data_IF_610002422808
#
_entry.id   IF_610002422808
#
_cell.length_a   1.000
_cell.length_b   1.000
_cell.length_c   1.000
_cell.angle_alpha   90.00
_cell.angle_beta   90.00
_cell.angle_gamma   90.00
#
_symmetry.space_group_name_H-M   'P 1'
#
loop_
_entity.id
_entity.type
_entity.pdbx_description
1 polymer ?
#
# COMPACT_ATOMS: atom_id res chain seq x y z
N UNK A 1 18.25 19.90 70.72
CA UNK A 1 16.94 19.50 70.01
C UNK A 1 17.27 17.89 69.06
N UNK A 2 17.34 16.80 69.55
CA UNK A 2 16.06 15.79 69.96
C UNK A 2 15.22 15.76 68.40
N UNK A 3 15.42 14.29 68.59
CA UNK A 3 14.29 13.00 67.74
C UNK A 3 14.68 13.57 66.01
N UNK A 4 15.19 12.09 65.39
CA UNK A 4 14.29 10.85 65.24
C UNK A 4 13.28 10.79 64.26
N UNK A 5 13.17 10.76 63.29
CA UNK A 5 12.45 9.41 62.87
C UNK A 5 12.58 9.16 61.22
N UNK A 6 12.63 7.65 60.62
CA UNK A 6 12.80 7.29 59.32
C UNK A 6 11.63 7.15 58.48
N UNK A 7 12.08 6.71 57.61
CA UNK A 7 11.60 5.47 56.72
C UNK A 7 10.40 6.03 55.14
N UNK A 8 11.06 5.90 54.03
CA UNK A 8 10.66 5.47 53.24
C UNK A 8 8.91 5.24 52.42
N UNK A 9 8.24 5.89 51.33
CA UNK A 9 8.02 5.11 50.16
C UNK A 9 7.25 6.07 48.93
N UNK A 10 7.92 5.73 47.99
CA UNK A 10 7.08 5.70 46.64
C UNK A 10 7.20 7.30 45.99
N UNK A 11 7.55 7.16 44.96
CA UNK A 11 7.21 8.02 44.19
C UNK A 11 6.49 7.47 42.89
N UNK A 12 5.37 7.52 42.65
CA UNK A 12 4.76 6.99 41.98
C UNK A 12 4.89 8.16 40.82
N UNK A 13 5.61 7.51 39.71
CA UNK A 13 5.75 7.76 38.21
C UNK A 13 4.13 7.33 37.52
N UNK A 14 3.26 8.51 37.62
CA UNK A 14 2.37 8.84 36.36
C UNK A 14 3.38 8.27 35.17
N UNK A 15 3.56 7.47 34.28
CA UNK A 15 3.62 6.42 33.12
C UNK A 15 2.67 7.70 32.21
N UNK A 16 2.75 8.78 31.83
CA UNK A 16 1.37 8.51 30.73
C UNK A 16 1.88 7.40 29.57
N UNK A 17 1.16 6.39 29.47
CA UNK A 17 0.80 5.70 28.71
C UNK A 17 0.77 6.38 27.51
N UNK A 18 1.69 6.75 26.35
CA UNK A 18 1.35 7.37 25.21
C UNK A 18 0.57 6.04 24.34
N UNK A 19 -0.90 6.07 24.16
CA UNK A 19 -1.20 4.71 23.76
C UNK A 19 -1.28 4.79 22.27
N UNK A 20 -0.64 3.87 21.81
CA UNK A 20 0.21 3.50 20.40
C UNK A 20 -1.25 3.61 19.65
N UNK A 21 -2.04 4.49 18.56
CA UNK A 21 -2.98 4.48 17.77
C UNK A 21 -2.70 4.65 16.72
N UNK A 22 -3.77 4.02 15.96
CA UNK A 22 -2.99 4.30 13.87
C UNK A 22 -2.25 5.31 13.96
N UNK A 23 -2.86 6.26 14.35
CA UNK A 23 -2.90 7.73 13.88
C UNK A 23 -1.20 8.45 13.87
N UNK A 24 -0.11 7.42 14.80
CA UNK A 24 0.75 7.85 15.48
C UNK A 24 1.70 6.75 15.27
N UNK A 25 1.09 5.43 14.50
CA UNK A 25 2.16 4.27 14.71
C UNK A 25 1.92 3.47 13.16
N UNK A 26 1.07 4.11 12.38
CA UNK A 26 0.77 3.27 11.42
C UNK A 26 0.70 4.28 9.89
N UNK A 27 1.32 4.08 9.24
CA UNK A 27 1.63 4.30 7.60
C UNK A 27 -0.16 4.00 6.98
N UNK A 28 -0.95 5.37 7.48
CA UNK A 28 -2.24 5.09 7.27
C UNK A 28 -2.71 5.90 6.12
N UNK A 29 -1.82 6.87 5.58
CA UNK A 29 -1.96 7.62 4.62
C UNK A 29 -1.70 6.71 3.22
N UNK A 30 -2.93 7.09 2.33
CA UNK A 30 -2.12 6.47 1.32
C UNK A 30 -3.75 6.25 0.60
N UNK A 31 -3.80 5.35 -0.82
CA UNK A 31 -4.80 4.91 -1.55
C UNK A 31 -5.30 3.61 -1.40
N UNK A 32 -6.99 3.55 -0.87
CA UNK A 32 -7.15 2.30 -0.35
C UNK A 32 -8.35 1.91 -1.79
N UNK A 33 -8.14 0.40 -2.05
CA UNK A 33 -9.15 0.25 -3.05
C UNK A 33 -10.13 -1.44 -2.65
N UNK A 34 -11.11 -1.34 -3.60
CA UNK A 34 -12.21 -2.74 -3.20
C UNK A 34 -13.44 -2.37 -3.82
N UNK A 35 -13.85 -3.46 -4.10
CA UNK A 35 -15.60 -3.53 -4.75
C UNK A 35 -16.54 -3.66 -3.24
N UNK A 36 -16.78 -2.86 -3.51
CA UNK A 36 -18.47 -2.82 -2.18
C UNK A 36 -19.68 -2.88 -3.00
N UNK A 37 -20.37 -3.58 -1.80
CA UNK A 37 -21.71 -4.23 -2.14
C UNK A 37 -22.57 -3.42 -2.57
N UNK A 38 -23.41 -3.62 -3.65
CA UNK A 38 -24.76 -2.73 -4.01
C UNK A 38 -25.93 -3.69 -4.37
N UNK A 39 -26.81 -2.59 -4.04
CA UNK A 39 -28.37 -3.08 -3.49
C UNK A 39 -28.81 -3.14 -5.05
N UNK A 40 -28.32 -2.93 -5.95
CA UNK A 40 -28.89 -2.78 -7.40
C UNK A 40 -27.80 -2.68 -8.32
N UNK A 41 -26.74 -3.08 -8.43
CA UNK A 41 -25.65 -3.49 -9.37
C UNK A 41 -24.46 -4.88 -8.95
N UNK A 42 -23.61 -4.88 -9.46
CA UNK A 42 -23.27 -6.03 -9.26
C UNK A 42 -21.66 -5.37 -8.51
N UNK A 43 -21.69 -4.14 -8.03
CA UNK A 43 -20.84 -3.86 -6.98
C UNK A 43 -20.13 -2.33 -7.47
N UNK A 44 -19.52 -1.48 -6.44
CA UNK A 44 -19.39 -0.34 -6.40
C UNK A 44 -17.76 -0.03 -6.33
N UNK A 45 -17.18 -0.51 -7.69
CA UNK A 45 -15.26 -0.04 -7.33
C UNK A 45 -15.18 1.14 -6.60
N UNK A 46 -14.75 1.31 -5.88
CA UNK A 46 -14.33 2.17 -4.45
C UNK A 46 -12.92 2.82 -4.15
N UNK A 47 -12.31 3.90 -4.69
CA UNK A 47 -10.80 4.07 -4.03
C UNK A 47 -11.02 5.27 -3.04
N UNK A 48 -10.66 5.29 -1.93
CA UNK A 48 -10.60 6.02 -1.15
C UNK A 48 -8.83 6.42 -0.85
N UNK A 49 -8.27 8.00 -1.10
CA UNK A 49 -7.43 8.23 -0.87
C UNK A 49 -7.19 9.08 0.33
N UNK A 50 -6.63 8.63 0.98
CA UNK A 50 -6.16 9.42 2.65
C UNK A 50 -5.11 10.04 1.98
N UNK A 51 -4.53 11.38 2.61
CA UNK A 51 -3.94 12.01 2.64
C UNK A 51 -3.12 12.67 4.46
N UNK A 52 -1.70 12.85 4.45
CA UNK A 52 -1.37 13.12 6.13
C UNK A 52 -1.63 14.51 6.22
N UNK A 53 -2.26 15.34 5.36
CA UNK A 53 -3.18 16.79 5.51
C UNK A 53 -4.06 16.87 6.50
N UNK A 54 -4.98 15.39 6.55
CA UNK A 54 -6.27 15.04 7.01
C UNK A 54 -7.28 15.65 5.87
N UNK A 55 -6.61 15.39 4.38
CA UNK A 55 -7.68 15.37 3.64
C UNK A 55 -7.87 14.00 2.97
N UNK A 56 -9.72 13.99 2.58
CA UNK A 56 -9.33 12.67 1.53
C UNK A 56 -9.92 13.06 -0.06
N UNK A 57 -9.85 11.95 -0.83
CA UNK A 57 -10.65 11.62 -2.15
C UNK A 57 -11.54 10.94 -2.30
N UNK A 58 -12.73 10.65 -2.32
CA UNK A 58 -13.31 8.88 -2.96
C UNK A 58 -13.68 8.98 -4.19
N UNK A 59 -13.02 7.99 -5.26
CA UNK A 59 -13.53 7.73 -6.31
C UNK A 59 -14.82 6.34 -6.56
N UNK A 60 -16.03 6.23 -7.02
CA UNK A 60 -16.90 5.46 -7.17
C UNK A 60 -17.27 5.21 -8.68
N UNK A 61 -16.99 4.11 -8.93
CA UNK A 61 -17.93 3.43 -10.25
C UNK A 61 -18.88 2.26 -9.98
N UNK A 62 -19.93 2.39 -10.12
CA UNK A 62 -21.09 1.58 -10.29
C UNK A 62 -20.87 1.22 -11.17
N UNK A 63 -20.27 -0.68 -10.82
CA UNK A 63 -20.55 -1.56 -12.19
C UNK A 63 -21.74 -2.34 -12.82
N UNK A 64 -21.64 -2.80 -14.09
CA UNK A 64 -22.96 -3.17 -14.61
C UNK A 64 -24.26 -2.15 -15.21
N UNK A 65 -23.49 -0.66 -14.74
CA UNK A 65 -24.46 0.43 -15.32
C UNK A 65 -23.09 1.58 -16.66
N UNK A 66 -24.15 1.99 -16.89
CA UNK A 66 -23.95 2.80 -17.90
C UNK A 66 -22.52 4.20 -16.87
N UNK A 67 -21.27 3.67 -17.15
CA UNK A 67 -20.28 3.67 -15.92
C UNK A 67 -20.33 5.33 -15.91
N UNK A 68 -20.69 5.85 -15.17
CA UNK A 68 -20.38 7.43 -14.66
C UNK A 68 -19.07 7.49 -13.22
N UNK A 69 -18.23 7.76 -12.98
CA UNK A 69 -17.57 7.74 -12.06
C UNK A 69 -17.98 9.11 -11.29
N UNK A 70 -18.03 9.21 -10.30
CA UNK A 70 -18.58 9.95 -9.05
C UNK A 70 -17.07 10.14 -7.93
N UNK A 71 -17.11 11.25 -7.87
CA UNK A 71 -15.72 11.81 -7.07
C UNK A 71 -16.24 12.71 -6.21
N UNK A 72 -15.83 12.79 -5.18
CA UNK A 72 -16.01 13.93 -4.35
C UNK A 72 -14.83 13.70 -2.91
N UNK A 73 -14.54 14.99 -2.34
CA UNK A 73 -13.54 15.45 -1.03
C UNK A 73 -13.56 16.01 0.00
N UNK A 74 -12.93 15.89 1.15
CA UNK A 74 -12.95 17.04 2.07
C UNK A 74 -12.27 16.20 3.36
N UNK A 75 -12.64 16.81 4.38
CA UNK A 75 -11.21 16.49 5.97
C UNK A 75 -11.43 15.01 6.50
N UNK A 76 -10.94 14.81 6.73
CA UNK A 76 -10.62 13.30 7.58
C UNK A 76 -10.32 14.01 9.48
N UNK A 77 -11.42 13.72 10.20
CA UNK A 77 -10.84 13.98 11.17
C UNK A 77 -10.85 12.48 12.24
N UNK A 78 -9.55 12.35 12.85
CA UNK A 78 -10.03 11.32 13.83
C UNK A 78 -10.12 11.30 14.93
N UNK A 79 -10.88 9.73 15.66
CA UNK A 79 -11.72 10.21 16.90
C UNK A 79 -10.11 9.23 18.03
N UNK A 80 -9.91 10.68 18.81
CA UNK A 80 -8.95 10.22 19.32
C UNK A 80 -9.43 9.47 20.04
N UNK A 81 -8.05 7.94 20.49
CA UNK A 81 -8.29 6.78 21.38
C UNK A 81 -8.79 5.47 20.61
N UNK A 82 -9.90 6.01 19.52
CA UNK A 82 -10.10 4.85 18.41
C UNK A 82 -9.44 4.76 17.14
N UNK A 83 -8.69 3.90 16.59
CA UNK A 83 -8.59 3.46 15.14
C UNK A 83 -9.89 3.62 14.13
N UNK A 84 -10.70 4.55 14.26
CA UNK A 84 -11.55 5.52 13.55
C UNK A 84 -11.57 6.61 12.98
N UNK A 85 -11.82 6.67 11.69
CA UNK A 85 -11.74 7.98 10.64
C UNK A 85 -13.36 8.56 10.62
N UNK A 86 -13.15 9.59 10.84
CA UNK A 86 -14.55 10.47 10.20
C UNK A 86 -14.11 11.04 8.62
N UNK A 87 -14.87 10.69 7.71
CA UNK A 87 -14.59 11.18 6.09
C UNK A 87 -15.53 12.36 6.76
N UNK A 88 -15.57 13.74 6.59
CA UNK A 88 -16.52 14.59 5.96
C UNK A 88 -16.39 15.65 4.78
N UNK A 89 -17.47 15.41 4.02
CA UNK A 89 -17.33 15.76 2.55
C UNK A 89 -17.43 17.43 2.24
N UNK A 90 -17.17 18.03 1.63
CA UNK A 90 -16.78 19.36 1.49
C UNK A 90 -18.42 19.86 0.97
N UNK A 91 -19.46 20.46 1.62
CA UNK A 91 -20.36 20.98 1.21
C UNK A 91 -21.84 19.99 1.65
N UNK A 92 -21.41 19.71 2.02
CA UNK A 92 -22.87 18.27 2.76
C UNK A 92 -22.35 17.91 4.24
N UNK A 93 -23.65 17.44 4.50
CA UNK A 93 -23.73 17.28 6.30
C UNK A 93 -23.09 15.46 6.59
N UNK A 94 -22.73 14.79 4.65
CA UNK A 94 -22.51 13.41 4.89
C UNK A 94 -21.26 13.07 5.42
N UNK A 95 -21.50 12.52 6.37
CA UNK A 95 -20.62 11.42 7.20
C UNK A 95 -20.21 9.90 6.88
N UNK A 96 -18.86 9.60 6.61
CA UNK A 96 -18.79 8.32 6.60
C UNK A 96 -17.88 7.70 7.78
N UNK A 97 -17.71 6.56 8.25
CA UNK A 97 -16.87 6.36 9.13
C UNK A 97 -15.73 4.93 9.06
N UNK A 98 -14.43 4.99 8.99
CA UNK A 98 -13.69 3.81 8.46
C UNK A 98 -13.05 3.22 9.89
N UNK A 99 -13.03 1.92 10.12
CA UNK A 99 -12.22 1.66 11.41
C UNK A 99 -10.74 1.55 9.85
N UNK A 100 -9.19 2.22 10.61
CA UNK A 100 -8.21 2.02 10.26
C UNK A 100 -7.25 0.77 10.71
N UNK A 101 -6.85 -0.44 10.17
CA UNK A 101 -6.03 -1.33 10.32
C UNK A 101 -5.11 -1.76 9.49
N UNK A 102 -4.05 -2.77 9.58
CA UNK A 102 -2.55 -2.46 9.02
C UNK A 102 -3.11 -2.66 7.58
N UNK A 103 -2.65 -1.90 6.58
CA UNK A 103 -2.81 -2.10 5.68
C UNK A 103 -4.59 -2.11 5.15
N UNK A 104 -5.07 -1.56 5.53
CA UNK A 104 -6.64 -1.60 4.91
C UNK A 104 -7.49 -0.73 6.04
N UNK A 105 -8.63 0.01 5.50
CA UNK A 105 -9.56 0.75 5.96
C UNK A 105 -10.94 -0.40 5.78
N UNK A 106 -11.50 -0.31 6.89
CA UNK A 106 -12.74 -1.11 6.70
C UNK A 106 -14.44 -0.08 7.27
N UNK A 107 -14.99 0.15 6.05
CA UNK A 107 -16.32 1.35 6.25
C UNK A 107 -17.26 0.40 7.53
N UNK A 108 -17.71 1.39 8.38
CA UNK A 108 -18.42 1.23 9.39
C UNK A 108 -19.86 1.72 9.40
N UNK A 109 -20.97 0.85 9.92
CA UNK A 109 -22.11 1.71 10.45
C UNK A 109 -22.14 2.88 10.26
N UNK A 110 -23.82 3.51 10.94
CA UNK A 110 -24.01 4.81 11.62
C UNK A 110 -23.71 4.61 12.80
N UNK A 111 -23.48 4.23 13.77
CA UNK A 111 -22.93 3.81 15.16
C UNK A 111 -21.72 3.25 15.54
N UNK A 112 -20.50 4.01 14.06
CA UNK A 112 -18.86 3.38 13.97
C UNK A 112 -19.07 1.84 14.71
N UNK A 113 -19.74 0.79 14.31
CA UNK A 113 -19.87 -0.82 14.44
C UNK A 113 -18.88 -0.98 13.22
N UNK A 114 -18.15 -2.13 12.99
CA UNK A 114 -17.59 -3.05 12.09
C UNK A 114 -19.20 -3.75 11.79
N UNK A 115 -19.14 -3.61 10.66
CA UNK A 115 -19.82 -5.12 9.79
C UNK A 115 -19.04 -6.01 10.08
N UNK A 116 -19.82 -6.81 10.10
CA UNK A 116 -19.59 -8.24 10.74
C UNK A 116 -20.19 -9.16 10.07
N UNK A 117 -20.17 -10.87 10.57
CA UNK A 117 -20.43 -11.93 9.33
C UNK A 117 -20.30 -11.92 7.92
N UNK A 118 -20.86 -12.55 7.54
CA UNK A 118 -20.45 -13.16 6.05
C UNK A 118 -20.02 -11.62 4.84
N UNK A 119 -20.30 -10.43 5.45
CA UNK A 119 -20.08 -9.73 4.60
C UNK A 119 -19.28 -8.88 4.85
N UNK A 120 -18.00 -9.19 6.17
CA UNK A 120 -17.09 -8.11 6.40
C UNK A 120 -15.73 -7.68 5.94
N UNK A 121 -15.61 -8.54 4.69
CA UNK A 121 -14.36 -8.35 3.67
C UNK A 121 -14.86 -7.90 2.50
N UNK A 122 -16.17 -7.84 1.94
CA UNK A 122 -16.71 -7.04 1.27
C UNK A 122 -16.62 -5.70 1.50
N UNK A 123 -16.64 -4.89 2.88
CA UNK A 123 -16.52 -3.69 3.74
C UNK A 123 -14.90 -3.35 4.17
N UNK A 124 -14.26 -4.13 3.58
CA UNK A 124 -12.39 -3.67 3.56
C UNK A 124 -12.22 -3.63 2.19
N UNK A 125 -11.38 -1.90 2.15
CA UNK A 125 -10.47 -1.41 1.12
C UNK A 125 -9.45 -1.59 1.81
N UNK A 126 -8.52 -2.66 0.74
CA UNK A 126 -7.09 -2.32 1.00
C UNK A 126 -6.22 -1.43 0.90
N UNK A 127 -5.51 -1.45 1.64
CA UNK A 127 -4.34 -0.66 0.78
C UNK A 127 -3.94 -0.39 -0.45
N UNK A 128 -3.78 0.14 -1.60
CA UNK A 128 -3.18 0.07 -2.81
C UNK A 128 -2.07 0.25 -2.45
N UNK A 129 -1.07 -0.62 -3.20
CA UNK A 129 0.02 -0.54 -3.25
C UNK A 129 0.96 0.82 -3.89
N UNK A 130 1.43 1.74 -3.12
CA UNK A 130 1.36 2.99 -3.90
C UNK A 130 2.31 3.06 -5.21
N UNK A 131 2.98 2.27 -5.84
CA UNK A 131 3.61 2.08 -6.55
C UNK A 131 3.13 0.27 -7.42
N UNK A 132 2.81 0.56 -8.75
CA UNK A 132 2.50 -0.34 -9.33
C UNK A 132 3.51 -0.02 -11.23
N UNK A 133 4.22 -1.04 -11.22
CA UNK A 133 4.96 -1.07 -12.49
C UNK A 133 4.95 -1.56 -13.40
N UNK A 134 4.27 -0.39 -14.17
CA UNK A 134 3.85 -0.76 -15.91
C UNK A 134 5.11 -0.96 -16.62
N UNK A 135 4.83 -2.46 -17.49
CA UNK A 135 5.52 -3.27 -18.48
C UNK A 135 4.94 -3.15 -19.94
N UNK A 136 5.32 -2.10 -20.61
CA UNK A 136 5.08 -1.83 -22.31
C UNK A 136 5.09 -3.21 -22.81
N UNK A 137 6.14 -3.93 -22.76
CA UNK A 137 6.48 -5.16 -23.72
C UNK A 137 5.25 -6.06 -23.59
N UNK A 138 4.59 -6.46 -24.70
CA UNK A 138 3.28 -7.58 -24.92
C UNK A 138 3.70 -8.99 -24.52
N UNK A 139 5.16 -8.78 -24.87
CA UNK A 139 5.30 -10.46 -24.19
C UNK A 139 5.45 -11.10 -22.67
N UNK A 140 5.67 -9.81 -21.43
CA UNK A 140 6.47 -9.87 -20.32
C UNK A 140 4.99 -10.49 -19.96
N UNK A 141 3.86 -9.92 -19.82
CA UNK A 141 2.85 -10.98 -19.24
C UNK A 141 2.52 -11.96 -18.61
N UNK A 142 2.39 -12.34 -20.63
CA UNK A 142 2.49 -13.92 -20.85
C UNK A 142 3.47 -14.48 -20.33
N UNK A 143 5.05 -14.22 -20.64
CA UNK A 143 5.99 -15.01 -20.27
C UNK A 143 6.01 -15.10 -18.46
N UNK A 144 5.59 -13.91 -18.14
CA UNK A 144 5.83 -13.84 -16.68
C UNK A 144 4.64 -15.21 -16.03
N UNK A 145 3.49 -15.09 -16.73
CA UNK A 145 2.26 -16.34 -15.76
C UNK A 145 2.65 -17.82 -16.49
N UNK A 146 3.29 -18.10 -17.35
CA UNK A 146 3.99 -19.44 -17.88
C UNK A 146 5.43 -19.96 -18.10
N UNK A 147 6.52 -18.77 -17.00
CA UNK A 147 7.42 -19.02 -16.55
C UNK A 147 8.04 -20.02 -15.38
N UNK A 148 6.66 -20.35 -14.52
CA UNK A 148 6.56 -21.48 -13.62
C UNK A 148 7.21 -20.47 -12.38
N UNK A 149 7.54 -19.35 -12.32
CA UNK A 149 8.09 -18.34 -11.33
C UNK A 149 6.63 -17.99 -10.45
N UNK A 150 7.28 -17.93 -8.79
CA UNK A 150 6.05 -17.32 -7.90
C UNK A 150 6.77 -16.47 -7.17
N UNK A 151 5.77 -15.41 -7.01
CA UNK A 151 6.27 -14.62 -5.99
C UNK A 151 6.38 -15.17 -4.45
N UNK A 152 5.62 -15.94 -4.32
CA UNK A 152 6.42 -16.74 -2.75
C UNK A 152 7.89 -17.49 -2.52
N UNK A 153 8.49 -17.41 -3.63
CA UNK A 153 9.67 -18.06 -4.10
C UNK A 153 10.74 -17.10 -3.18
N UNK A 154 10.20 -15.57 -3.38
CA UNK A 154 11.03 -14.01 -3.02
C UNK A 154 10.68 -13.84 -1.75
N UNK A 155 11.49 -13.19 -0.83
CA UNK A 155 11.33 -12.27 -0.17
C UNK A 155 11.28 -10.88 -0.14
N UNK A 156 10.35 -9.64 0.09
CA UNK A 156 11.17 -8.64 -0.51
C UNK A 156 12.24 -8.11 -0.43
N UNK A 157 13.17 -8.45 0.70
CA UNK A 157 14.53 -7.66 0.87
C UNK A 157 15.63 -8.34 -0.26
N UNK A 158 15.42 -9.92 -0.68
CA UNK A 158 15.51 -10.26 -1.55
C UNK A 158 15.74 -9.70 -2.73
N UNK A 159 14.28 -9.50 -2.85
CA UNK A 159 14.09 -8.83 -4.65
C UNK A 159 14.39 -7.32 -4.39
N UNK A 160 14.27 -6.33 -3.24
CA UNK A 160 15.32 -4.72 -2.91
C UNK A 160 16.67 -5.40 -3.85
N UNK A 161 17.41 -6.42 -2.96
CA UNK A 161 18.82 -6.29 -3.10
C UNK A 161 19.49 -6.69 -4.62
N UNK A 162 18.26 -7.53 -5.21
CA UNK A 162 18.53 -7.66 -6.47
C UNK A 162 18.13 -6.76 -7.35
N UNK A 163 16.98 -6.18 -7.20
CA UNK A 163 16.64 -5.01 -8.24
C UNK A 163 18.09 -3.60 -8.15
N UNK A 164 17.88 -3.75 -7.28
CA UNK A 164 19.17 -2.32 -7.12
C UNK A 164 20.63 -3.21 -7.55
N UNK A 165 21.28 -4.40 -7.79
CA UNK A 165 22.09 -4.81 -8.55
C UNK A 165 21.65 -4.98 -10.15
N UNK A 166 20.50 -5.20 -10.42
CA UNK A 166 20.15 -5.24 -11.79
C UNK A 166 19.80 -3.44 -12.40
N UNK A 167 19.19 -2.45 -11.81
CA UNK A 167 19.39 -1.10 -11.89
C UNK A 167 20.94 -0.84 -12.37
N UNK A 168 21.20 -0.83 -11.44
CA UNK A 168 22.76 -0.78 -11.38
C UNK A 168 23.00 -0.96 -12.90
N UNK A 169 23.43 -2.34 -13.10
CA UNK A 169 23.73 -2.59 -14.67
C UNK A 169 23.33 -2.27 -15.84
N UNK A 170 21.65 -2.33 -15.30
CA UNK A 170 21.05 -2.50 -16.51
C UNK A 170 21.04 -0.02 -16.98
N UNK A 171 21.37 0.60 -16.19
CA UNK A 171 21.52 2.02 -16.10
C UNK A 171 22.84 2.19 -16.87
N UNK A 172 24.17 1.43 -15.98
CA UNK A 172 25.09 1.45 -16.68
C UNK A 172 24.78 1.21 -18.20
N UNK A 173 24.66 0.24 -18.97
CA UNK A 173 24.75 -0.28 -20.63
C UNK A 173 23.70 0.99 -20.99
N UNK A 174 22.56 1.30 -20.12
CA UNK A 174 22.18 2.34 -21.35
C UNK A 174 23.12 4.12 -21.71
N UNK A 175 23.63 4.18 -20.35
CA UNK A 175 24.76 4.93 -20.30
C UNK A 175 25.71 5.26 -21.55
N UNK A 176 25.71 3.65 -21.54
CA UNK A 176 27.21 3.29 -22.58
C UNK A 176 26.64 3.20 -23.89
N UNK A 177 25.04 3.77 -24.21
CA UNK A 177 24.70 3.16 -25.48
C UNK A 177 23.95 2.56 -26.02
N UNK A 178 24.28 1.04 -25.26
CA UNK A 178 23.44 -0.22 -26.16
C UNK A 178 22.11 0.24 -26.13
N UNK A 179 21.69 0.52 -27.45
CA UNK A 179 19.90 0.19 -27.61
C UNK A 179 19.25 -0.69 -27.16
N UNK A 180 19.30 -1.59 -26.42
CA UNK A 180 18.42 -2.77 -26.34
C UNK A 180 18.28 -2.11 -24.97
N UNK A 181 18.78 -1.13 -24.22
CA UNK A 181 18.75 -0.98 -22.79
C UNK A 181 17.84 0.82 -22.85
N UNK A 182 16.52 0.92 -23.35
CA UNK A 182 15.93 1.90 -23.68
C UNK A 182 15.68 3.05 -23.18
N UNK A 183 15.67 2.82 -21.81
CA UNK A 183 15.49 4.33 -20.61
C UNK A 183 16.32 3.90 -19.16
N UNK A 184 16.18 5.07 -18.87
CA UNK A 184 17.34 4.49 -17.55
C UNK A 184 15.97 4.68 -16.69
N UNK A 185 16.34 3.86 -15.28
CA UNK A 185 15.45 3.37 -14.12
C UNK A 185 15.60 3.67 -13.26
N UNK A 186 15.33 4.86 -12.61
CA UNK A 186 15.09 5.82 -11.25
C UNK A 186 14.81 4.87 -9.91
N UNK A 187 15.59 3.94 -9.66
CA UNK A 187 14.79 2.91 -8.62
C UNK A 187 15.61 3.20 -7.62
N UNK A 188 14.54 3.51 -6.30
CA UNK A 188 15.46 4.12 -5.20
C UNK A 188 15.35 3.18 -4.10
N UNK A 189 16.25 2.35 -3.56
CA UNK A 189 16.24 0.96 -2.62
C UNK A 189 16.03 1.85 -0.98
N UNK A 190 15.87 2.95 -0.76
CA UNK A 190 15.37 3.23 0.55
C UNK A 190 13.96 3.45 -0.28
N UNK A 191 13.10 3.83 -0.84
CA UNK A 191 11.74 3.93 -0.94
C UNK A 191 11.46 2.22 -0.62
N UNK A 192 9.82 2.09 0.23
CA UNK A 192 9.29 0.95 0.52
C UNK A 192 8.37 0.53 -0.79
N UNK A 193 9.06 0.10 -1.85
CA UNK A 193 8.22 -0.54 -2.61
C UNK A 193 7.94 -1.95 -2.17
N UNK A 194 6.66 -2.36 -2.34
CA UNK A 194 5.70 -3.27 -2.27
C UNK A 194 6.49 -4.85 -2.65
N UNK A 195 6.23 -5.69 -1.95
CA UNK A 195 6.61 -6.85 -3.08
C UNK A 195 6.41 -7.25 -4.04
N UNK A 196 5.18 -6.97 -4.94
CA UNK A 196 4.33 -7.07 -6.03
C UNK A 196 5.30 -6.40 -7.36
N UNK A 197 5.15 -4.83 -7.02
CA UNK A 197 6.43 -3.72 -7.38
C UNK A 197 7.66 -4.58 -7.78
N UNK A 198 8.63 -4.74 -6.80
CA UNK A 198 9.63 -5.44 -6.52
C UNK A 198 9.81 -6.53 -7.22
N UNK A 199 8.64 -7.90 -7.25
CA UNK A 199 8.61 -9.00 -8.33
C UNK A 199 8.62 -8.81 -9.45
N UNK A 200 8.06 -7.62 -9.94
CA UNK A 200 7.61 -7.59 -11.19
C UNK A 200 8.60 -7.31 -11.63
N UNK A 201 9.46 -6.19 -11.10
CA UNK A 201 10.54 -5.56 -11.37
C UNK A 201 11.42 -6.76 -11.58
N UNK A 202 11.82 -7.23 -10.98
CA UNK A 202 12.75 -8.29 -10.62
C UNK A 202 12.99 -9.18 -12.54
N UNK A 203 11.02 -9.65 -12.04
CA UNK A 203 11.04 -10.50 -13.30
C UNK A 203 10.84 -9.95 -14.68
N UNK A 204 11.18 -8.71 -15.28
CA UNK A 204 11.12 -7.78 -16.26
C UNK A 204 13.05 -7.71 -16.39
N UNK A 205 13.16 -8.08 -15.22
CA UNK A 205 14.94 -8.14 -16.29
C UNK A 205 15.20 -9.50 -16.21
N UNK A 206 14.55 -10.62 -15.52
CA UNK A 206 14.63 -12.36 -16.26
C UNK A 206 14.32 -12.20 -17.79
N UNK A 207 12.94 -11.88 -18.16
CA UNK A 207 12.24 -11.35 -19.02
C UNK A 207 13.27 -10.92 -20.06
N UNK A 208 14.32 -9.82 -19.65
CA UNK A 208 15.00 -9.33 -20.82
C UNK A 208 16.27 -9.73 -20.77
N UNK A 209 16.60 -11.08 -19.50
CA UNK A 209 18.13 -11.22 -20.19
C UNK A 209 17.47 -13.06 -20.92
N UNK A 210 16.37 -13.50 -20.59
CA UNK A 210 16.23 -14.82 -21.67
C UNK A 210 15.95 -14.16 -22.95
N UNK A 211 15.34 -13.09 -23.03
CA UNK A 211 14.69 -12.32 -24.69
C UNK A 211 15.50 -12.22 -25.82
N UNK A 212 16.69 -11.09 -25.00
CA UNK A 212 18.01 -10.85 -25.23
C UNK A 212 18.67 -11.63 -25.73
N UNK A 213 19.39 -12.77 -24.90
CA UNK A 213 20.24 -13.66 -24.58
C UNK A 213 21.26 -13.15 -24.37
N UNK A 214 21.10 -12.05 -23.08
CA UNK A 214 22.19 -10.82 -22.49
C UNK A 214 22.45 -11.36 -20.70
N UNK A 215 23.20 -11.68 -20.03
CA UNK A 215 23.26 -11.62 -18.56
C UNK A 215 23.65 -10.34 -18.26
N UNK A 216 22.68 -9.69 -17.24
CA UNK A 216 23.05 -8.73 -16.69
C UNK A 216 23.95 -8.48 -15.09
N UNK A 217 23.66 -9.59 -14.45
CA UNK A 217 24.30 -10.25 -13.40
C UNK A 217 25.22 -11.77 -13.32
N UNK A 218 26.68 -11.44 -13.38
CA UNK A 218 27.41 -12.64 -13.07
C UNK A 218 26.64 -13.61 -11.66
N UNK A 219 26.63 -15.27 -12.59
CA UNK A 219 26.47 -16.29 -11.39
C UNK A 219 25.13 -16.35 -10.70
N UNK A 220 24.39 -16.01 -11.06
CA UNK A 220 22.98 -15.92 -10.84
C UNK A 220 22.03 -17.15 -11.97
N UNK A 221 22.47 -18.87 -11.82
CA UNK A 221 21.52 -19.37 -12.80
C UNK A 221 22.02 -19.67 -14.18
N UNK A 222 21.66 -20.92 -14.65
CA UNK A 222 22.06 -21.41 -16.47
C UNK A 222 20.39 -21.01 -16.92
N UNK A 223 20.56 -20.82 -18.07
CA UNK A 223 19.93 -20.62 -19.65
C UNK A 223 18.53 -21.96 -19.39
#
# INVERSE_FOLDING_TARGET
>A
MKKILTLIFVLAAFTAFAQHNSQNSLDWAGTYKGVMPCADCEGIRTTVILTEKNEFTVKMQYLGKKAKEYKYSGKVIWNSGENIITLIAKGEDSKEYYFVGEGYIQKLDADKKKIDGDLEEMFKLKKADEYELLVFDSGFDFWLSSSGYSINQYSNEYLRSMNMSYVQEWNRRNIQGDRRFESYIDYDAFEDYNKDFNYKLFMYFKYFEQKNRVKLIPGTGRF
#
